data_IF_078903122134
#
_entry.id   IF_078903122134
#
_cell.length_a   1.000
_cell.length_b   1.000
_cell.length_c   1.000
_cell.angle_alpha   90.00
_cell.angle_beta   90.00
_cell.angle_gamma   90.00
#
_symmetry.space_group_name_H-M   'P 1'
#
loop_
_entity.id
_entity.type
_entity.pdbx_description
1 polymer ?
#
# COMPACT_ATOMS: atom_id res chain seq x y z
N UNK A 1 -10.18 17.28 1.30
CA UNK A 1 -9.79 15.38 2.14
C UNK A 1 -9.51 14.91 1.21
N UNK A 2 -8.45 14.53 0.89
CA UNK A 2 -8.19 13.70 -0.28
C UNK A 2 -8.23 12.12 0.01
N UNK A 3 -9.37 11.49 -0.07
CA UNK A 3 -9.39 9.83 0.16
C UNK A 3 -8.50 9.24 -1.03
N UNK A 4 -7.64 9.21 -0.94
CA UNK A 4 -6.58 8.31 -2.09
C UNK A 4 -6.44 6.60 -1.18
N UNK A 5 -6.44 5.70 -1.78
CA UNK A 5 -6.38 4.60 -1.33
C UNK A 5 -5.14 4.16 -2.87
N UNK A 6 -4.36 3.89 -1.81
CA UNK A 6 -2.99 3.62 -2.94
C UNK A 6 -2.52 2.01 -2.44
N UNK A 7 -2.68 1.53 -3.25
CA UNK A 7 -2.43 -0.53 -3.00
C UNK A 7 -0.79 -0.24 -3.35
N UNK A 8 -0.31 -1.24 -3.19
CA UNK A 8 1.51 -1.10 -3.08
C UNK A 8 1.60 -2.82 -3.83
N UNK A 9 2.45 -3.28 -4.82
CA UNK A 9 2.67 -4.48 -5.04
C UNK A 9 3.38 -4.98 -3.99
N UNK A 10 2.52 -6.08 -3.81
CA UNK A 10 3.39 -7.20 -2.49
C UNK A 10 4.32 -8.10 -3.17
N UNK A 11 3.59 -9.09 -4.01
CA UNK A 11 4.16 -9.79 -5.12
C UNK A 11 3.49 -9.75 -6.56
N UNK A 12 4.16 -10.93 -7.08
CA UNK A 12 3.91 -11.15 -8.49
C UNK A 12 4.14 -12.53 -9.05
N UNK A 13 3.25 -13.43 -9.46
CA UNK A 13 3.51 -14.58 -9.06
C UNK A 13 2.84 -14.91 -11.07
N UNK A 14 3.90 -15.96 -11.66
CA UNK A 14 3.65 -16.18 -12.82
C UNK A 14 3.20 -17.51 -13.35
N UNK A 15 2.23 -18.05 -13.75
CA UNK A 15 1.56 -19.20 -13.93
C UNK A 15 1.51 -19.82 -15.20
N UNK A 16 1.24 -20.90 -15.55
CA UNK A 16 0.77 -21.80 -16.98
C UNK A 16 -0.55 -20.39 -17.20
N UNK A 17 -1.43 -20.44 -16.48
CA UNK A 17 -2.87 -19.99 -16.86
C UNK A 17 -2.69 -18.22 -16.90
N UNK A 18 -1.34 -17.62 -16.40
CA UNK A 18 -1.71 -15.97 -16.47
C UNK A 18 -1.08 -15.85 -15.03
N UNK A 19 -0.92 -14.47 -15.00
CA UNK A 19 -0.17 -13.87 -13.57
C UNK A 19 -0.63 -13.04 -13.15
N UNK A 20 -0.41 -13.16 -11.31
CA UNK A 20 -1.37 -12.72 -10.81
C UNK A 20 -0.58 -11.72 -9.84
N UNK A 21 -0.84 -10.38 -9.75
CA UNK A 21 -0.85 -9.61 -9.02
C UNK A 21 -1.36 -9.92 -6.98
N UNK A 22 -0.34 -9.85 -6.11
CA UNK A 22 -1.14 -9.47 -4.91
C UNK A 22 -0.81 -8.54 -4.71
N UNK A 23 -1.78 -7.45 -4.53
CA UNK A 23 -1.51 -5.32 -4.30
C UNK A 23 -2.41 -5.77 -2.43
N UNK A 24 -0.96 -4.41 -1.76
CA UNK A 24 -2.32 -4.36 -0.47
C UNK A 24 -2.05 -3.00 -0.74
N UNK A 25 -2.83 -2.35 0.40
CA UNK A 25 -2.99 -1.18 0.41
C UNK A 25 -1.44 -0.52 1.38
N UNK A 26 -1.03 1.03 1.21
CA UNK A 26 0.00 1.16 1.80
C UNK A 26 -0.05 1.04 3.45
N UNK A 27 -0.90 1.01 4.01
CA UNK A 27 -1.23 1.19 5.53
C UNK A 27 -1.45 -0.70 5.97
N UNK A 28 -0.87 -1.69 4.96
CA UNK A 28 -1.25 -2.96 5.53
C UNK A 28 0.21 -3.57 6.12
N UNK A 29 -0.08 -4.61 6.94
CA UNK A 29 1.43 -4.79 7.49
C UNK A 29 1.56 -4.41 9.18
N UNK A 30 1.97 -5.08 9.70
CA UNK A 30 2.90 -3.98 10.80
C UNK A 30 4.11 -3.30 10.38
N UNK A 31 3.22 -2.33 11.01
CA UNK A 31 4.37 -1.03 10.93
C UNK A 31 4.22 -0.37 12.38
N UNK A 32 5.51 -0.86 12.97
CA UNK A 32 6.34 -0.02 14.40
C UNK A 32 5.99 1.07 13.95
N UNK A 33 4.96 1.29 14.59
CA UNK A 33 4.91 3.28 15.25
C UNK A 33 5.82 3.69 16.54
N UNK A 34 6.88 3.98 15.97
CA UNK A 34 7.84 4.04 17.01
C UNK A 34 7.65 5.59 18.14
N UNK A 35 6.88 6.11 17.24
CA UNK A 35 6.09 7.48 18.15
C UNK A 35 5.34 7.21 19.18
N UNK A 36 4.60 5.85 19.29
CA UNK A 36 3.44 5.73 20.52
C UNK A 36 3.90 4.82 21.23
N UNK A 37 5.27 4.76 21.57
CA UNK A 37 5.33 3.41 22.67
C UNK A 37 5.37 3.68 23.47
N UNK A 38 4.41 4.76 23.90
CA UNK A 38 4.14 5.05 25.33
C UNK A 38 2.99 5.47 25.35
N UNK A 39 1.76 5.29 24.47
CA UNK A 39 0.39 5.50 24.21
C UNK A 39 -0.40 3.80 24.24
N UNK A 40 -1.10 3.82 25.08
CA UNK A 40 -2.27 2.35 24.93
C UNK A 40 -2.95 3.01 23.82
N UNK A 41 -3.00 2.10 23.06
CA UNK A 41 -3.52 2.38 21.24
C UNK A 41 -4.80 0.94 21.91
N UNK A 42 -6.29 1.57 21.90
CA UNK A 42 -7.18 0.63 21.93
C UNK A 42 -7.32 -0.54 20.54
N UNK A 43 -8.50 -1.51 21.31
CA UNK A 43 -8.33 -2.94 19.96
C UNK A 43 -9.45 -1.63 18.80
N UNK A 44 -9.66 -0.72 18.71
CA UNK A 44 -10.42 -0.13 18.20
C UNK A 44 -9.45 1.03 16.79
N UNK A 45 -8.36 0.78 17.03
CA UNK A 45 -6.91 1.69 16.14
C UNK A 45 -5.95 0.41 15.77
N UNK A 46 -6.82 -0.32 14.61
CA UNK A 46 -6.39 -1.44 13.95
C UNK A 46 -4.98 -0.56 13.48
N UNK A 47 -3.67 -0.65 13.74
CA UNK A 47 -1.92 0.04 13.35
C UNK A 47 -2.30 -0.24 12.07
N UNK A 48 -2.57 -1.39 10.92
CA UNK A 48 -2.70 -1.80 9.98
C UNK A 48 -3.84 -1.96 9.09
N UNK A 49 -3.94 -1.71 7.69
CA UNK A 49 -5.52 -1.76 7.26
C UNK A 49 -5.19 -3.08 6.74
N UNK A 50 -6.53 -3.83 6.46
CA UNK A 50 -6.64 -4.97 5.99
C UNK A 50 -7.01 -4.86 4.35
N UNK A 51 -7.33 -4.21 3.98
CA UNK A 51 -7.68 -4.24 2.15
C UNK A 51 -6.49 -4.83 1.56
N UNK A 52 -6.43 -5.64 0.58
CA UNK A 52 -6.00 -6.52 -0.45
C UNK A 52 -6.55 -6.64 -1.28
N UNK A 53 -5.97 -6.73 -2.44
CA UNK A 53 -6.37 -6.86 -3.94
C UNK A 53 -5.67 -7.93 -4.69
N UNK A 54 -6.01 -9.06 -5.28
CA UNK A 54 -5.99 -9.84 -6.04
C UNK A 54 -6.13 -10.00 -7.44
N UNK A 55 -5.32 -9.39 -8.06
CA UNK A 55 -5.69 -9.59 -9.37
C UNK A 55 -4.99 -10.96 -10.53
N UNK A 56 -6.31 -11.38 -11.28
CA UNK A 56 -5.16 -12.54 -12.39
C UNK A 56 -5.65 -12.22 -13.44
N UNK A 57 -4.34 -11.88 -14.29
CA UNK A 57 -4.80 -11.38 -15.60
C UNK A 57 -4.31 -13.13 -16.54
N UNK A 58 -5.46 -13.31 -17.31
CA UNK A 58 -5.32 -14.52 -17.85
C UNK A 58 -5.18 -14.68 -18.96
N UNK A 59 -5.05 -16.10 -19.48
CA UNK A 59 -4.60 -16.13 -21.05
C UNK A 59 -5.04 -15.84 -21.91
N UNK A 60 -6.66 -15.99 -21.53
CA UNK A 60 -7.68 -15.62 -22.39
C UNK A 60 -7.85 -14.26 -22.65
N UNK A 61 -7.17 -13.46 -22.36
CA UNK A 61 -7.07 -11.95 -21.99
C UNK A 61 -8.69 -11.73 -21.20
N UNK A 62 -8.64 -12.48 -20.54
CA UNK A 62 -9.62 -11.98 -19.05
C UNK A 62 -8.91 -11.39 -17.74
N UNK A 63 -9.47 -11.13 -16.87
CA UNK A 63 -8.79 -10.49 -15.69
C UNK A 63 -9.54 -10.67 -14.50
N UNK A 64 -9.80 -11.44 -13.44
CA UNK A 64 -10.24 -12.02 -12.77
C UNK A 64 -9.99 -10.97 -10.85
N UNK A 65 -10.79 -10.65 -10.22
CA UNK A 65 -10.50 -9.44 -9.28
C UNK A 65 -11.06 -10.10 -7.98
N UNK A 66 -9.79 -10.43 -6.80
CA UNK A 66 -10.60 -10.25 -5.58
C UNK A 66 -9.97 -9.70 -4.48
N UNK A 67 -10.89 -8.95 -4.09
CA UNK A 67 -10.20 -8.38 -2.84
C UNK A 67 -11.58 -7.77 -1.66
N UNK A 68 -10.69 -7.21 -0.45
CA UNK A 68 -11.59 -6.71 0.02
C UNK A 68 -11.46 -5.11 0.40
N UNK A 69 -12.71 -4.57 0.02
CA UNK A 69 -12.50 -2.99 -0.43
C UNK A 69 -13.30 -1.99 1.10
N UNK A 70 -13.46 -2.74 1.95
CA UNK A 70 -14.16 -2.13 3.12
C UNK A 70 -13.64 -0.49 3.88
N UNK A 71 -12.12 -1.24 3.66
CA UNK A 71 -10.93 0.02 4.07
C UNK A 71 -10.49 0.40 3.17
N UNK A 72 -11.53 0.53 1.81
CA UNK A 72 -10.41 1.58 0.81
C UNK A 72 -11.20 2.79 1.41
N UNK A 73 -9.78 3.99 0.90
CA UNK A 73 -10.64 5.46 0.76
C UNK A 73 -10.32 5.67 2.44
N UNK A 74 -9.07 5.17 3.20
CA UNK A 74 -9.13 6.00 4.98
C UNK A 74 -6.98 6.89 4.28
N UNK A 75 -7.61 7.83 5.44
CA UNK A 75 -6.75 8.85 5.26
C UNK A 75 -5.24 8.65 5.21
N UNK A 76 -4.43 9.07 4.21
CA UNK A 76 -3.14 8.44 4.04
C UNK A 76 -2.21 9.25 5.22
N UNK A 77 -1.70 8.62 5.41
CA UNK A 77 -0.30 8.96 6.63
C UNK A 77 0.67 8.98 6.41
N UNK A 78 1.57 9.83 5.79
CA UNK A 78 2.84 10.13 5.33
C UNK A 78 3.80 9.32 5.91
N UNK A 79 4.08 8.73 7.19
CA UNK A 79 4.62 8.29 7.93
C UNK A 79 4.49 7.01 7.17
N UNK A 80 3.85 6.43 6.90
CA UNK A 80 3.26 5.19 6.61
C UNK A 80 3.43 4.57 5.08
N UNK A 81 4.06 5.63 4.52
CA UNK A 81 3.93 5.46 2.65
C UNK A 81 4.94 4.33 2.94
N UNK A 82 4.81 3.58 2.20
CA UNK A 82 6.02 2.23 1.58
C UNK A 82 6.37 2.71 -0.30
N UNK A 83 7.21 3.78 0.26
CA UNK A 83 8.13 4.28 -1.20
C UNK A 83 8.66 3.16 -2.20
N UNK A 84 8.27 3.32 -3.28
CA UNK A 84 9.56 2.51 -4.01
C UNK A 84 10.93 3.05 -4.00
N UNK A 85 12.18 2.74 -4.25
CA UNK A 85 13.43 3.62 -4.84
C UNK A 85 12.82 4.60 -5.46
N UNK A 86 12.69 4.41 -6.68
CA UNK A 86 12.67 5.55 -7.47
C UNK A 86 11.66 6.77 -6.55
N UNK A 87 10.86 6.62 -5.99
CA UNK A 87 9.94 7.61 -4.93
C UNK A 87 10.64 8.51 -4.18
N UNK A 88 11.82 7.83 -3.69
CA UNK A 88 12.26 7.66 -2.54
C UNK A 88 13.68 9.09 -3.19
N UNK A 89 14.36 8.34 -4.72
CA UNK A 89 14.64 9.37 -5.07
C UNK A 89 14.22 10.71 -5.77
N UNK A 90 13.53 10.86 -6.42
CA UNK A 90 12.63 11.43 -7.09
C UNK A 90 12.41 12.76 -5.82
N UNK A 91 11.92 12.22 -4.12
CA UNK A 91 12.01 13.44 -3.16
C UNK A 91 12.76 13.87 -2.83
N UNK A 92 14.09 13.04 -2.89
CA UNK A 92 15.42 14.12 -2.41
C UNK A 92 15.72 15.07 -3.62
N UNK A 93 15.29 14.47 -4.49
CA UNK A 93 15.94 15.86 -5.71
C UNK A 93 14.86 17.29 -6.04
N UNK A 94 13.92 16.80 -5.38
CA UNK A 94 12.69 17.60 -4.91
C UNK A 94 13.01 18.86 -3.68
N UNK A 95 13.48 18.25 -2.71
CA UNK A 95 14.23 18.82 -1.60
C UNK A 95 15.49 19.15 -1.87
N UNK A 96 16.59 18.87 -2.33
CA UNK A 96 17.83 19.45 -2.86
C UNK A 96 17.45 20.95 -3.77
N UNK A 97 16.95 20.94 -4.93
CA UNK A 97 15.56 22.13 -6.04
C UNK A 97 15.15 23.19 -4.91
N UNK A 98 15.04 22.80 -3.72
CA UNK A 98 14.20 23.83 -3.00
C UNK A 98 15.21 24.33 -2.12
N UNK A 99 16.73 23.89 -2.16
CA UNK A 99 17.62 24.71 -0.80
C UNK A 99 18.42 25.54 -2.03
N UNK A 100 18.33 26.03 -2.74
CA UNK A 100 19.08 27.22 -3.86
C UNK A 100 17.54 28.32 -3.77
#
# INVERSE_FOLDING_TARGET
MDKCTTFYQRSKEHKKSGTVLLLRCNRAGRIKNTAKIRVRTTRKDNAYCSCFLTVEYRNDSTVAVKGCFGHAGHELDPALLRLSPEQHEYLKMLLEDMEE
#
